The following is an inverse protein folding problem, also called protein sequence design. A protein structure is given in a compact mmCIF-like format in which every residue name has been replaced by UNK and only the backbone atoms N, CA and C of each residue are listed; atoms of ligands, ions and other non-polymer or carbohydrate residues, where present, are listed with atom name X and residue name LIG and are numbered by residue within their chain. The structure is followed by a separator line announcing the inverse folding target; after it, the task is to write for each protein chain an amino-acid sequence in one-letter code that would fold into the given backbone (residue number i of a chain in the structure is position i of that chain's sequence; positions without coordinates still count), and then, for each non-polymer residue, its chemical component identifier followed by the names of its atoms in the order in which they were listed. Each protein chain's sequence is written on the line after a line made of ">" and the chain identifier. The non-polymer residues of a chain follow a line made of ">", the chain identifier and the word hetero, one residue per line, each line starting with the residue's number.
data_IF_982770646112
#
_entry.id   IF_982770646112
#
_cell.length_a   1.000
_cell.length_b   1.000
_cell.length_c   1.000
_cell.angle_alpha   90.00
_cell.angle_beta   90.00
_cell.angle_gamma   90.00
#
_symmetry.space_group_name_H-M   'P 1'
#
loop_
_entity.id
_entity.type
_entity.pdbx_description
1 polymer ?
#
# COMPACT_ATOMS: atom_id res chain seq x y z
N UNK A 1 -32.12 -8.56 -17.99
CA UNK A 1 -33.75 -8.60 -17.77
C UNK A 1 -34.22 -9.14 -18.87
N UNK A 2 -35.34 -10.27 -18.77
CA UNK A 2 -36.08 -10.53 -19.70
C UNK A 2 -37.38 -9.82 -19.65
N UNK A 3 -37.82 -9.34 -20.65
CA UNK A 3 -39.26 -8.74 -21.07
C UNK A 3 -40.31 -9.31 -20.70
N UNK A 4 -40.72 -8.82 -20.12
CA UNK A 4 -42.09 -9.99 -19.48
C UNK A 4 -43.29 -9.75 -20.26
N UNK A 5 -43.44 -8.35 -21.69
CA UNK A 5 -43.87 -8.11 -22.67
C UNK A 5 -43.78 -9.03 -23.83
N UNK A 6 -42.11 -9.34 -23.93
CA UNK A 6 -41.89 -10.07 -24.81
C UNK A 6 -42.45 -11.64 -24.56
N UNK A 7 -42.25 -12.16 -23.35
CA UNK A 7 -42.28 -13.60 -23.30
C UNK A 7 -43.90 -13.47 -23.28
N UNK A 8 -45.14 -12.57 -22.90
CA UNK A 8 -46.44 -12.93 -22.94
C UNK A 8 -46.67 -12.91 -24.65
N UNK A 9 -45.98 -11.93 -25.47
CA UNK A 9 -46.05 -12.32 -27.24
C UNK A 9 -45.51 -13.37 -27.75
N UNK A 10 -44.46 -14.30 -26.92
CA UNK A 10 -43.92 -15.49 -27.59
C UNK A 10 -44.85 -16.65 -27.24
N UNK A 11 -45.42 -16.47 -25.67
CA UNK A 11 -46.39 -17.29 -25.58
C UNK A 11 -47.42 -17.44 -26.49
N UNK A 12 -48.22 -16.11 -26.71
CA UNK A 12 -49.36 -16.18 -27.47
C UNK A 12 -49.44 -16.21 -28.61
N UNK A 13 -48.20 -15.70 -29.27
CA UNK A 13 -47.61 -16.56 -31.01
C UNK A 13 -47.70 -17.66 -30.87
N UNK A 14 -47.17 -18.81 -29.94
CA UNK A 14 -46.74 -20.21 -30.31
C UNK A 14 -48.27 -20.58 -29.84
N UNK A 15 -49.27 -20.62 -29.69
CA UNK A 15 -50.71 -20.70 -29.38
C UNK A 15 -51.52 -20.49 -30.85
N UNK A 16 -50.55 -18.88 -31.61
CA UNK A 16 -51.55 -18.37 -32.53
C UNK A 16 -51.71 -19.95 -34.16
N UNK A 17 -50.09 -20.39 -33.87
CA UNK A 17 -50.27 -21.66 -34.79
C UNK A 17 -50.39 -22.80 -34.56
N UNK A 18 -51.38 -22.94 -33.15
CA UNK A 18 -52.47 -24.52 -32.95
C UNK A 18 -53.12 -24.76 -34.14
N UNK A 19 -52.38 -25.98 -35.31
CA UNK A 19 -52.69 -26.12 -35.99
C UNK A 19 -54.35 -26.85 -35.76
N UNK A 20 -55.52 -25.65 -36.34
CA UNK A 20 -56.88 -26.48 -37.30
C UNK A 20 -58.01 -25.52 -36.47
N UNK A 21 -58.15 -24.73 -35.46
CA UNK A 21 -59.43 -24.17 -34.95
C UNK A 21 -59.61 -22.67 -34.88
N UNK A 22 -59.38 -22.21 -35.77
CA UNK A 22 -59.80 -20.51 -36.48
C UNK A 22 -60.88 -19.93 -35.05
N UNK A 23 -61.33 -20.94 -34.54
CA UNK A 23 -62.42 -20.85 -33.10
C UNK A 23 -62.04 -19.87 -31.88
N UNK A 24 -60.26 -20.25 -31.56
CA UNK A 24 -59.79 -20.34 -30.29
C UNK A 24 -59.40 -18.86 -30.31
N UNK A 25 -59.83 -18.25 -29.34
CA UNK A 25 -59.24 -16.36 -29.23
C UNK A 25 -59.03 -15.99 -27.67
N UNK A 26 -57.51 -15.57 -28.20
CA UNK A 26 -56.90 -15.13 -26.12
C UNK A 26 -57.91 -14.06 -25.93
N UNK A 27 -58.78 -13.61 -25.06
CA UNK A 27 -59.12 -12.68 -24.53
C UNK A 27 -58.86 -11.88 -23.84
N UNK A 28 -58.54 -10.28 -24.41
CA UNK A 28 -57.70 -9.70 -23.66
C UNK A 28 -58.14 -8.84 -22.00
N UNK A 29 -58.93 -8.79 -22.34
CA UNK A 29 -59.86 -8.11 -21.03
C UNK A 29 -60.17 -9.69 -20.09
N UNK A 30 -60.32 -10.57 -20.21
CA UNK A 30 -60.48 -11.52 -19.51
C UNK A 30 -58.92 -12.07 -19.07
N UNK A 31 -58.02 -11.84 -20.00
CA UNK A 31 -56.44 -13.03 -19.65
C UNK A 31 -56.49 -14.03 -19.34
N UNK A 32 -57.58 -14.66 -20.74
CA UNK A 32 -57.64 -16.40 -21.09
C UNK A 32 -58.08 -16.92 -22.23
N UNK A 33 -58.04 -17.78 -22.98
CA UNK A 33 -58.26 -18.38 -23.90
C UNK A 33 -60.30 -18.74 -24.10
N UNK A 34 -60.47 -18.30 -25.00
CA UNK A 34 -62.16 -18.59 -25.08
C UNK A 34 -62.50 -19.21 -26.48
N UNK A 35 -63.53 -19.90 -26.80
CA UNK A 35 -63.69 -19.57 -28.12
C UNK A 35 -65.08 -18.74 -28.49
N UNK A 36 -65.12 -18.48 -29.92
CA UNK A 36 -66.35 -18.02 -30.61
C UNK A 36 -67.29 -18.20 -30.70
N UNK A 37 -67.15 -19.52 -30.97
CA UNK A 37 -68.42 -20.53 -30.85
C UNK A 37 -69.26 -20.51 -29.83
N UNK A 38 -71.20 -20.45 -29.70
CA UNK A 38 -71.78 -20.47 -29.06
C UNK A 38 -71.84 -21.88 -28.86
N UNK A 39 -71.32 -22.42 -28.98
CA UNK A 39 -71.65 -24.48 -29.08
C UNK A 39 -69.98 -25.25 -28.99
N UNK A 40 -69.32 -24.72 -28.40
CA UNK A 40 -67.85 -25.53 -28.75
C UNK A 40 -67.98 -27.08 -28.47
N UNK A 41 -67.27 -28.04 -29.28
CA UNK A 41 -67.13 -28.76 -29.44
C UNK A 41 -66.53 -29.79 -28.15
N UNK A 42 -66.95 -30.61 -27.61
CA UNK A 42 -65.72 -31.42 -26.45
C UNK A 42 -64.17 -31.24 -26.07
N UNK A 43 -63.77 -31.47 -27.74
CA UNK A 43 -62.42 -31.60 -27.52
C UNK A 43 -61.86 -30.07 -27.83
N UNK A 44 -62.92 -28.59 -28.66
CA UNK A 44 -62.21 -27.82 -28.25
C UNK A 44 -62.63 -27.04 -26.73
N UNK A 45 -63.33 -27.62 -25.81
CA UNK A 45 -63.15 -26.95 -24.38
C UNK A 45 -62.10 -27.71 -24.05
N UNK A 46 -61.59 -28.94 -23.80
CA UNK A 46 -60.76 -29.11 -23.41
C UNK A 46 -59.33 -28.62 -24.22
N UNK A 47 -59.00 -28.62 -25.12
CA UNK A 47 -58.05 -27.46 -25.81
C UNK A 47 -58.01 -26.36 -25.07
N UNK A 48 -59.22 -25.36 -24.55
CA UNK A 48 -58.85 -24.37 -23.90
C UNK A 48 -58.62 -24.48 -22.33
N UNK A 49 -59.15 -25.41 -21.80
CA UNK A 49 -59.03 -25.49 -20.53
C UNK A 49 -56.77 -25.73 -20.34
N UNK A 50 -56.66 -26.80 -21.32
CA UNK A 50 -55.30 -26.91 -21.02
C UNK A 50 -54.21 -26.00 -21.40
N UNK A 51 -54.84 -24.50 -22.25
CA UNK A 51 -54.34 -23.49 -23.01
C UNK A 51 -54.38 -22.85 -21.52
N UNK A 52 -55.42 -22.90 -20.74
CA UNK A 52 -55.78 -21.42 -19.22
C UNK A 52 -54.66 -22.19 -18.62
N UNK A 53 -54.35 -23.65 -18.60
CA UNK A 53 -54.00 -24.09 -17.30
C UNK A 53 -52.27 -23.77 -17.84
N UNK A 54 -51.72 -23.71 -18.71
CA UNK A 54 -50.44 -23.14 -19.14
C UNK A 54 -50.08 -22.25 -18.99
N UNK A 55 -51.19 -21.48 -19.23
CA UNK A 55 -51.18 -19.66 -19.38
C UNK A 55 -50.72 -19.34 -17.86
N UNK A 56 -51.90 -19.82 -16.70
CA UNK A 56 -51.88 -19.54 -15.97
C UNK A 56 -50.31 -20.28 -14.72
N UNK A 57 -49.88 -21.45 -15.51
CA UNK A 57 -48.95 -21.51 -15.13
C UNK A 57 -47.20 -20.58 -15.35
N UNK A 58 -47.53 -20.03 -16.31
CA UNK A 58 -47.13 -19.10 -16.87
C UNK A 58 -47.04 -17.80 -16.09
N UNK A 59 -48.17 -17.22 -15.67
CA UNK A 59 -48.44 -16.25 -15.13
C UNK A 59 -48.23 -16.25 -14.06
N UNK A 60 -47.58 -16.96 -13.36
CA UNK A 60 -47.13 -16.97 -11.50
C UNK A 60 -45.61 -17.00 -11.53
N UNK A 61 -45.53 -17.92 -12.66
CA UNK A 61 -44.20 -17.92 -12.64
C UNK A 61 -43.50 -16.13 -13.22
N UNK A 62 -44.22 -15.70 -13.94
CA UNK A 62 -43.70 -13.97 -14.42
C UNK A 62 -43.59 -13.38 -13.43
N UNK A 63 -45.11 -13.28 -12.91
CA UNK A 63 -45.58 -12.24 -11.54
C UNK A 63 -44.41 -12.80 -10.20
N UNK A 64 -43.83 -14.02 -9.94
CA UNK A 64 -43.33 -14.27 -8.83
C UNK A 64 -41.73 -13.47 -9.27
N UNK A 65 -41.21 -14.00 -10.54
CA UNK A 65 -39.98 -13.59 -10.84
C UNK A 65 -39.77 -12.01 -10.81
N UNK A 66 -41.11 -11.49 -11.43
CA UNK A 66 -40.82 -9.79 -11.18
C UNK A 66 -41.12 -9.06 -9.96
N UNK A 67 -41.83 -10.23 -8.92
CA UNK A 67 -41.90 -9.75 -7.46
C UNK A 67 -40.15 -9.69 -6.87
N UNK A 68 -39.46 -11.07 -7.18
CA UNK A 68 -38.08 -11.31 -6.76
C UNK A 68 -37.36 -10.03 -7.10
N UNK A 69 -37.91 -9.72 -8.83
CA UNK A 69 -37.00 -8.39 -9.23
C UNK A 69 -36.73 -7.36 -8.10
N UNK A 70 -38.09 -6.45 -8.11
CA UNK A 70 -38.20 -5.67 -7.23
C UNK A 70 -37.96 -5.77 -5.95
N UNK A 71 -37.67 -6.74 -5.69
CA UNK A 71 -37.42 -6.89 -4.14
C UNK A 71 -36.01 -6.70 -4.03
N UNK A 72 -35.09 -7.84 -5.36
CA UNK A 72 -33.65 -7.49 -5.84
C UNK A 72 -33.32 -5.58 -5.81
N UNK A 73 -34.37 -5.13 -6.66
CA UNK A 73 -33.64 -4.06 -6.94
C UNK A 73 -33.95 -2.82 -5.57
N UNK A 74 -34.63 -2.74 -5.12
CA UNK A 74 -35.34 -2.25 -3.63
C UNK A 74 -34.08 -2.84 -2.69
N UNK A 75 -33.26 -3.74 -2.51
CA UNK A 75 -31.70 -4.57 -1.46
C UNK A 75 -30.71 -3.54 -2.33
N UNK A 76 -30.63 -3.74 -3.84
CA UNK A 76 -29.36 -2.71 -4.30
C UNK A 76 -29.35 -1.79 -3.80
N UNK A 77 -30.65 -0.82 -4.15
CA UNK A 77 -31.12 0.97 -3.99
C UNK A 77 -30.24 0.92 -2.00
N UNK A 78 -30.96 0.34 -1.45
CA UNK A 78 -30.50 -0.22 -0.14
C UNK A 78 -28.95 0.14 0.20
N UNK A 79 -28.18 -1.04 -0.54
CA UNK A 79 -27.03 -1.35 -0.17
C UNK A 79 -26.17 -0.38 -0.78
N UNK A 80 -27.02 0.69 -2.31
CA UNK A 80 -26.01 1.34 -2.65
C UNK A 80 -26.07 2.73 -1.87
N UNK A 81 -27.24 3.30 -0.92
CA UNK A 81 -27.17 4.14 0.21
C UNK A 81 -25.79 3.82 1.47
N UNK A 82 -26.03 2.76 1.65
CA UNK A 82 -24.83 2.14 2.49
C UNK A 82 -23.24 2.49 2.38
N UNK A 83 -23.32 1.74 0.81
CA UNK A 83 -22.08 2.13 0.51
C UNK A 83 -21.92 3.35 0.26
N UNK A 84 -22.32 4.15 -0.01
CA UNK A 84 -22.15 6.04 -0.16
C UNK A 84 -21.80 6.05 1.28
N UNK A 85 -22.67 5.97 2.13
CA UNK A 85 -22.11 6.51 3.93
C UNK A 85 -20.72 5.75 4.17
N UNK A 86 -20.84 4.43 3.68
CA UNK A 86 -19.11 4.24 3.98
C UNK A 86 -18.11 4.68 3.66
N UNK A 87 -18.49 5.47 2.24
CA UNK A 87 -17.42 6.25 1.77
C UNK A 87 -17.21 7.15 1.91
N UNK A 88 -18.46 8.13 2.30
CA UNK A 88 -18.18 9.30 3.12
C UNK A 88 -17.52 9.24 4.15
N UNK A 89 -17.37 7.81 4.87
CA UNK A 89 -16.87 8.02 6.53
C UNK A 89 -15.35 7.64 6.14
N UNK A 90 -15.16 7.01 5.05
CA UNK A 90 -13.60 6.36 5.13
C UNK A 90 -13.08 7.76 4.78
N UNK A 91 -13.40 9.10 3.40
CA UNK A 91 -13.40 9.86 3.42
C UNK A 91 -13.01 11.26 4.63
N UNK A 92 -13.61 10.96 5.34
CA UNK A 92 -13.54 11.65 6.72
C UNK A 92 -11.67 11.70 7.76
N UNK A 93 -12.16 9.53 7.42
CA UNK A 93 -10.81 9.29 7.99
C UNK A 93 -9.32 9.19 7.15
N UNK A 94 -10.05 9.33 6.26
CA UNK A 94 -8.64 9.89 5.54
C UNK A 94 -7.86 11.01 5.70
N UNK A 95 -8.84 12.13 5.85
CA UNK A 95 -8.71 13.59 5.81
C UNK A 95 -8.08 13.72 7.73
N UNK A 96 -8.78 13.26 8.61
CA UNK A 96 -8.51 13.09 9.61
C UNK A 96 -6.99 12.31 10.25
N UNK A 97 -6.52 11.40 8.78
CA UNK A 97 -5.06 10.76 9.21
C UNK A 97 -3.83 12.00 8.91
N UNK A 98 -4.10 12.86 7.68
CA UNK A 98 -3.23 13.50 7.20
C UNK A 98 -2.90 14.72 7.61
N UNK A 99 -4.21 14.99 8.46
CA UNK A 99 -4.26 16.01 9.67
C UNK A 99 -3.11 15.60 11.32
N UNK A 100 -3.31 14.17 11.01
CA UNK A 100 -2.17 13.84 12.26
C UNK A 100 -1.23 13.41 11.76
N UNK A 101 -0.75 12.75 10.39
CA UNK A 101 0.79 13.02 9.99
C UNK A 101 1.32 14.79 9.77
N UNK A 102 0.66 15.46 9.55
CA UNK A 102 1.09 16.98 9.88
C UNK A 102 1.56 17.46 11.36
N UNK A 103 0.47 17.07 12.08
CA UNK A 103 0.83 16.89 13.58
C UNK A 103 2.12 17.17 14.24
N UNK A 104 2.24 15.17 13.46
CA UNK A 104 3.58 14.85 13.53
C UNK A 104 4.65 15.07 12.87
N UNK A 105 4.40 15.57 12.10
CA UNK A 105 5.66 15.92 11.18
C UNK A 105 6.23 17.62 11.67
N UNK A 106 4.95 18.19 12.54
CA UNK A 106 5.51 20.01 13.14
C UNK A 106 6.20 19.72 13.96
N UNK A 107 5.36 18.16 15.23
CA UNK A 107 6.00 18.16 16.46
C UNK A 107 7.71 17.71 16.03
N UNK A 108 7.57 16.77 15.31
CA UNK A 108 9.14 16.15 14.70
C UNK A 108 10.21 17.00 14.22
N UNK A 109 9.62 18.09 14.00
CA UNK A 109 10.40 19.53 13.98
C UNK A 109 11.17 19.66 15.19
N UNK A 110 11.70 18.40 15.40
CA UNK A 110 13.10 18.34 16.31
C UNK A 110 14.10 18.38 15.31
N UNK A 111 15.19 19.37 15.29
CA UNK A 111 16.35 20.00 14.47
C UNK A 111 17.03 18.66 14.10
N UNK A 112 17.10 18.51 12.56
CA UNK A 112 18.18 17.19 12.46
C UNK A 112 19.66 17.77 13.21
N UNK A 113 19.78 18.12 14.39
CA UNK A 113 20.87 18.75 15.25
C UNK A 113 21.07 17.29 16.46
N UNK A 114 20.54 16.14 16.01
CA UNK A 114 20.95 14.96 16.67
C UNK A 114 22.33 14.61 16.10
N UNK A 115 23.13 15.34 16.54
CA UNK A 115 24.49 14.93 16.07
C UNK A 115 24.98 13.90 16.86
N UNK A 116 25.64 12.91 15.79
CA UNK A 116 25.27 11.47 16.30
C UNK A 116 26.74 11.07 16.72
N UNK A 117 26.15 11.34 18.27
CA UNK A 117 27.46 10.42 19.30
C UNK A 117 27.45 9.74 19.25
N UNK A 118 29.12 9.47 19.05
CA UNK A 118 29.42 7.88 19.85
C UNK A 118 29.39 7.60 21.19
N UNK A 119 29.51 6.98 21.84
CA UNK A 119 29.47 6.36 22.89
C UNK A 119 30.75 5.58 23.19
N UNK A 120 31.90 6.00 23.49
CA UNK A 120 32.91 5.17 23.74
C UNK A 120 33.71 5.25 25.68
N UNK A 121 33.92 4.37 25.24
CA UNK A 121 33.84 3.20 26.63
C UNK A 121 35.77 3.20 27.40
N UNK A 122 36.48 3.72 28.65
CA UNK A 122 37.41 3.76 29.33
C UNK A 122 37.43 2.86 30.41
N UNK A 123 38.42 2.10 30.23
CA UNK A 123 38.59 1.31 31.48
C UNK A 123 39.95 1.48 32.06
N UNK A 124 39.72 1.95 33.37
CA UNK A 124 40.55 2.52 34.59
C UNK A 124 42.61 1.52 34.29
N UNK A 125 43.26 2.17 33.83
CA UNK A 125 44.32 1.87 33.89
C UNK A 125 44.64 1.84 32.53
N UNK A 126 43.53 1.49 31.31
CA UNK A 126 44.03 0.97 30.03
C UNK A 126 44.90 1.90 29.47
N UNK A 127 45.72 1.57 28.26
CA UNK A 127 46.11 2.77 27.32
C UNK A 127 45.06 2.91 25.99
N UNK A 128 44.19 2.26 26.09
CA UNK A 128 43.41 2.69 25.12
C UNK A 128 41.74 3.14 25.29
N UNK A 129 40.92 3.30 24.80
CA UNK A 129 39.41 3.29 24.77
C UNK A 129 38.87 2.84 23.41
N UNK A 130 38.03 2.20 23.76
CA UNK A 130 36.58 1.10 23.00
C UNK A 130 35.33 1.80 22.96
N UNK A 131 34.65 1.56 21.52
CA UNK A 131 33.28 1.74 21.52
C UNK A 131 32.21 1.08 22.07
N UNK A 132 32.84 -0.49 22.16
CA UNK A 132 32.03 -1.20 22.77
C UNK A 132 32.92 -2.11 24.21
N UNK A 133 32.59 -1.86 25.56
CA UNK A 133 32.75 -2.41 27.05
C UNK A 133 33.03 -4.06 26.74
N UNK A 134 32.71 -4.52 25.73
CA UNK A 134 32.94 -6.05 25.90
C UNK A 134 34.32 -6.32 24.63
N UNK A 135 34.78 -5.62 24.37
CA UNK A 135 36.22 -5.45 23.91
C UNK A 135 37.31 -5.76 24.76
N UNK A 136 37.39 -5.07 25.78
CA UNK A 136 37.91 -5.47 27.04
C UNK A 136 37.97 -6.89 27.29
N UNK A 137 38.75 -7.92 27.41
CA UNK A 137 39.22 -9.03 28.11
C UNK A 137 39.07 -8.87 29.90
N UNK A 138 37.58 -8.84 30.09
CA UNK A 138 37.46 -8.48 31.55
C UNK A 138 37.21 -9.89 32.15
N UNK A 139 37.95 -10.24 33.18
CA UNK A 139 37.64 -11.66 33.74
C UNK A 139 37.08 -10.69 35.40
N UNK A 140 35.93 -10.69 35.91
CA UNK A 140 35.74 -10.86 37.08
C UNK A 140 35.14 -11.39 37.86
N UNK A 141 35.85 -11.70 39.24
CA UNK A 141 35.20 -12.23 40.03
C UNK A 141 33.62 -12.56 40.55
N UNK A 142 33.11 -13.69 41.28
CA UNK A 142 32.23 -13.91 41.48
C UNK A 142 31.72 -13.10 42.73
N UNK A 143 31.08 -11.80 42.49
CA UNK A 143 30.88 -11.18 43.80
C UNK A 143 31.36 -9.37 43.27
N UNK A 144 32.32 -9.58 42.43
CA UNK A 144 33.10 -8.11 42.13
C UNK A 144 32.28 -7.27 41.60
N UNK A 145 32.47 -5.76 41.35
CA UNK A 145 31.68 -4.84 40.50
C UNK A 145 33.04 -4.13 39.50
N UNK A 146 32.58 -3.84 38.73
CA UNK A 146 33.78 -3.10 37.92
C UNK A 146 33.09 -1.64 37.01
N UNK A 147 33.80 -1.23 37.49
CA UNK A 147 33.55 0.57 37.24
C UNK A 147 34.51 0.83 35.58
N UNK A 148 33.23 1.28 34.46
CA UNK A 148 33.46 1.93 33.50
C UNK A 148 33.27 3.21 32.80
N UNK A 149 34.39 4.11 32.66
CA UNK A 149 33.91 5.34 32.29
C UNK A 149 33.44 5.52 31.01
N UNK A 150 32.03 6.01 31.00
CA UNK A 150 30.85 6.48 29.47
C UNK A 150 31.52 8.00 28.91
N UNK A 151 32.31 7.65 27.36
CA UNK A 151 32.04 9.32 26.95
C UNK A 151 31.30 9.02 25.75
N UNK A 152 30.78 10.46 25.66
CA UNK A 152 30.47 10.76 24.45
C UNK A 152 31.13 11.60 23.14
N UNK A 153 31.34 11.02 22.09
CA UNK A 153 32.59 11.72 21.39
C UNK A 153 31.47 12.59 20.05
N UNK A 154 31.84 13.79 19.55
CA UNK A 154 30.91 14.08 18.75
C UNK A 154 32.02 13.53 17.57
N UNK A 155 31.25 13.66 16.14
CA UNK A 155 31.62 13.76 14.69
C UNK A 155 33.32 13.37 14.75
N UNK A 156 33.83 12.16 14.37
CA UNK A 156 35.46 12.03 13.54
C UNK A 156 35.32 12.61 12.97
N UNK A 157 36.87 13.39 12.99
CA UNK A 157 37.69 14.41 12.31
C UNK A 157 38.88 13.83 12.14
N UNK A 158 39.26 13.68 10.65
CA UNK A 158 40.63 13.61 10.07
C UNK A 158 41.75 14.59 10.33
N UNK A 159 42.40 13.87 10.66
CA UNK A 159 43.48 14.93 11.08
C UNK A 159 45.05 14.23 10.28
N UNK A 160 46.14 15.07 9.60
CA UNK A 160 46.78 14.93 8.75
C UNK A 160 48.28 15.75 9.32
N UNK A 161 49.19 14.78 9.30
CA UNK A 161 50.50 14.87 9.98
C UNK A 161 51.12 14.80 8.69
N UNK A 162 52.87 15.48 8.50
CA UNK A 162 53.86 14.80 7.88
C UNK A 162 55.25 15.05 8.53
N UNK A 163 56.19 14.69 8.05
CA UNK A 163 57.17 14.69 8.49
C UNK A 163 57.88 16.17 7.74
N UNK A 164 58.56 16.98 7.84
CA UNK A 164 59.48 17.93 7.32
C UNK A 164 60.25 17.87 7.96
N UNK A 165 61.18 17.74 6.69
CA UNK A 165 63.15 17.71 7.05
C UNK A 165 63.38 19.03 6.86
N UNK A 166 64.36 19.23 7.73
CA UNK A 166 65.09 20.25 8.04
C UNK A 166 66.52 20.28 7.34
N UNK A 167 67.10 19.12 7.21
CA UNK A 167 67.83 18.36 6.44
C UNK A 167 67.96 17.07 6.55
N UNK A 168 68.77 16.59 6.06
CA UNK A 168 69.24 14.80 6.32
C UNK A 168 69.26 14.14 6.94
N UNK A 169 69.18 14.46 7.95
CA UNK A 169 69.19 13.66 9.53
C UNK A 169 68.11 14.45 10.16
N UNK A 170 67.41 15.16 10.30
CA UNK A 170 66.46 15.99 11.29
C UNK A 170 65.34 16.18 10.45
N UNK A 171 63.96 16.12 11.04
CA UNK A 171 62.44 16.06 10.74
C UNK A 171 61.93 16.63 12.12
N UNK A 172 60.63 17.46 11.70
CA UNK A 172 59.92 17.72 12.62
C UNK A 172 58.36 16.98 12.22
N UNK A 173 57.30 16.42 12.62
CA UNK A 173 56.06 16.28 12.86
C UNK A 173 55.27 16.89 12.70
N UNK A 174 55.17 17.76 11.30
CA UNK A 174 53.77 18.92 11.65
C UNK A 174 52.43 18.74 11.58
N UNK A 175 51.17 18.99 12.36
CA UNK A 175 50.01 18.94 11.53
C UNK A 175 49.84 19.90 10.72
N UNK A 176 48.96 19.03 9.64
CA UNK A 176 48.04 19.67 8.54
C UNK A 176 46.08 20.27 8.83
N UNK A 177 46.09 21.30 8.02
CA UNK A 177 44.77 21.84 8.03
C UNK A 177 44.24 20.23 6.85
N UNK A 178 44.85 20.13 5.90
CA UNK A 178 44.08 18.96 4.70
C UNK A 178 45.29 18.20 4.09
N UNK A 179 44.70 17.01 3.71
CA UNK A 179 45.50 16.47 3.15
C UNK A 179 46.34 16.70 2.05
N UNK A 180 45.39 17.18 1.28
CA UNK A 180 46.32 18.56 0.01
C UNK A 180 47.59 18.92 0.55
N UNK A 181 47.27 19.62 1.85
CA UNK A 181 48.59 20.87 1.98
C UNK A 181 49.65 19.81 2.75
N UNK A 182 49.57 19.26 2.97
CA UNK A 182 50.25 18.07 3.91
C UNK A 182 51.19 17.16 3.15
N UNK A 183 50.51 16.83 1.64
CA UNK A 183 51.05 16.36 0.25
C UNK A 183 52.18 17.15 -0.09
N UNK A 184 51.53 18.10 -0.41
CA UNK A 184 52.17 19.93 -1.16
C UNK A 184 53.18 19.91 0.01
N UNK A 185 53.47 19.97 1.01
CA UNK A 185 54.43 20.19 2.28
C UNK A 185 55.15 19.47 2.22
N UNK A 186 55.13 18.15 1.96
CA UNK A 186 56.15 17.18 1.54
C UNK A 186 56.61 17.29 0.58
N UNK A 187 56.06 17.50 -0.74
CA UNK A 187 57.00 17.38 -1.91
C UNK A 187 57.47 18.91 -2.55
N UNK A 188 57.23 19.89 -1.32
CA UNK A 188 57.93 21.28 -1.35
C UNK A 188 59.08 21.11 -0.52
N UNK A 189 59.65 20.12 0.82
CA UNK A 189 60.44 19.66 0.96
C UNK A 189 61.14 18.48 0.64
N UNK A 190 61.21 18.01 0.06
CA UNK A 190 62.14 16.99 -0.60
C UNK A 190 62.44 17.58 -2.29
N UNK A 191 61.54 18.60 -2.65
CA UNK A 191 62.59 19.40 -3.77
C UNK A 191 63.40 20.30 -3.23
N UNK A 192 63.23 20.74 -1.97
CA UNK A 192 64.18 21.32 -1.58
C UNK A 192 65.55 20.44 -0.74
N UNK A 193 65.46 19.36 -0.55
CA UNK A 193 66.34 18.27 -0.04
C UNK A 193 67.25 18.63 -1.17
N UNK A 194 66.60 17.86 -2.32
CA UNK A 194 67.37 17.55 -4.02
C UNK A 194 67.82 18.92 -3.99
N UNK A 195 67.52 19.91 -3.92
CA UNK A 195 67.98 21.17 -4.40
C UNK A 195 69.58 21.44 -3.60
N UNK A 196 69.71 21.32 -2.26
CA UNK A 196 70.34 21.29 -1.24
C UNK A 196 71.68 20.53 -1.35
N UNK A 197 71.16 18.81 -2.34
CA UNK A 197 71.69 17.87 -2.21
C UNK A 197 72.97 17.83 -3.94
N UNK A 198 71.79 18.71 -4.36
CA UNK A 198 72.48 19.32 -5.79
C UNK A 198 73.86 20.36 -5.83
N UNK A 199 73.90 21.28 -4.80
CA UNK A 199 74.25 22.49 -4.98
C UNK A 199 75.84 22.02 -3.79
N UNK A 200 76.09 20.61 -3.36
CA UNK A 200 77.28 20.04 -2.44
C UNK A 200 78.50 19.77 -3.76
N UNK A 201 78.23 19.88 -4.85
CA UNK A 201 78.88 19.50 -5.83
C UNK A 201 79.25 20.17 -6.63
N UNK A 202 80.20 21.38 -5.72
CA UNK A 202 81.24 22.33 -6.68
C UNK A 202 82.47 22.90 -6.21
#
# INVERSE_FOLDING_TARGET
>A
MTDLNKEREAFLNAFQYYKGRRDIIFSHEHELFMTRSNNPSEVAQKEISNMNSRWNAWLRCAKHRDAELEKAKAQAVQQSFEIGRLQDRITELLDERQDLYAQINNDQAVPDTQQKLTDTYYLEGSDYVVDCPFEYDIEIDKGEVLELQKWQRTESTKVYFANIYKDEDNFEILQFASKAEAENAVAENLKFLEASESGAEQ
#
